data_IF_112675571349
#
_entry.id   IF_112675571349
#
_cell.length_a   1.000
_cell.length_b   1.000
_cell.length_c   1.000
_cell.angle_alpha   90.00
_cell.angle_beta   90.00
_cell.angle_gamma   90.00
#
_symmetry.space_group_name_H-M   'P 1'
#
loop_
_entity.id
_entity.type
_entity.pdbx_description
1 polymer ?
#
# COMPACT_ATOMS: atom_id res chain seq x y z
N UNK A 1 46.95 3.98 -34.40
CA UNK A 1 46.17 3.11 -34.70
C UNK A 1 44.46 3.51 -34.72
N UNK A 2 43.83 3.71 -33.85
CA UNK A 2 42.94 4.53 -33.70
C UNK A 2 42.15 5.32 -35.01
N UNK A 3 43.53 6.39 -34.95
CA UNK A 3 43.65 7.63 -35.95
C UNK A 3 43.21 6.99 -37.72
N UNK A 4 44.21 6.30 -38.04
CA UNK A 4 44.05 5.16 -39.10
C UNK A 4 42.43 4.75 -39.23
N UNK A 5 41.65 4.46 -38.71
CA UNK A 5 40.45 3.63 -38.47
C UNK A 5 39.50 4.65 -38.62
N UNK A 6 39.81 5.96 -37.95
CA UNK A 6 38.73 7.47 -38.38
C UNK A 6 38.79 7.40 -39.43
N UNK A 7 39.60 7.46 -40.63
CA UNK A 7 40.57 8.26 -41.36
C UNK A 7 39.60 7.14 -42.65
N UNK A 8 39.53 5.83 -42.13
CA UNK A 8 38.96 4.57 -43.04
C UNK A 8 37.10 4.95 -43.25
N UNK A 9 37.20 4.76 -41.72
CA UNK A 9 35.30 5.15 -41.53
C UNK A 9 35.33 6.45 -42.22
N UNK A 10 35.77 7.41 -42.26
CA UNK A 10 34.92 8.57 -42.60
C UNK A 10 35.13 8.88 -44.53
N UNK A 11 35.98 8.14 -45.08
CA UNK A 11 36.38 7.79 -46.16
C UNK A 11 35.18 6.85 -47.21
N UNK A 12 35.05 5.80 -46.57
CA UNK A 12 33.16 4.98 -46.54
C UNK A 12 32.02 5.53 -46.61
N UNK A 13 32.09 6.63 -45.44
CA UNK A 13 30.78 7.47 -45.28
C UNK A 13 30.61 8.53 -46.35
N UNK A 14 31.61 8.93 -47.23
CA UNK A 14 31.97 9.71 -48.27
C UNK A 14 31.37 8.98 -49.92
N UNK A 15 31.77 7.72 -49.75
CA UNK A 15 31.82 6.78 -50.90
C UNK A 15 30.29 6.46 -50.62
N UNK A 16 29.56 6.51 -49.91
CA UNK A 16 27.76 6.24 -50.36
C UNK A 16 26.92 7.61 -49.54
N UNK A 17 27.64 8.69 -50.13
CA UNK A 17 26.65 9.51 -50.31
C UNK A 17 26.37 9.43 -51.83
N UNK A 18 25.04 9.29 -52.33
CA UNK A 18 24.56 9.25 -53.57
C UNK A 18 25.11 10.49 -54.34
N UNK A 19 26.07 10.19 -55.41
CA UNK A 19 26.01 11.36 -56.43
C UNK A 19 25.38 12.03 -56.97
N UNK A 20 24.56 13.01 -56.26
CA UNK A 20 23.23 13.94 -57.22
C UNK A 20 23.85 14.05 -58.70
N UNK A 21 23.92 12.88 -59.45
CA UNK A 21 23.94 13.33 -61.15
C UNK A 21 23.47 12.19 -62.09
N UNK A 22 23.10 10.73 -61.59
CA UNK A 22 22.61 10.18 -62.33
C UNK A 22 21.26 9.64 -61.50
N UNK A 23 20.38 10.46 -62.59
CA UNK A 23 18.93 9.99 -62.32
C UNK A 23 18.73 8.74 -62.25
N UNK A 24 17.86 8.01 -61.96
CA UNK A 24 17.36 6.99 -61.41
C UNK A 24 17.84 5.24 -62.84
N UNK A 25 17.78 5.69 -63.86
CA UNK A 25 18.24 4.99 -64.95
C UNK A 25 19.53 5.61 -65.93
N UNK A 26 20.47 6.86 -65.81
CA UNK A 26 21.34 7.31 -66.52
C UNK A 26 20.57 7.66 -67.95
N UNK A 27 19.42 8.54 -67.82
CA UNK A 27 18.93 9.20 -69.14
C UNK A 27 18.88 10.77 -68.64
N UNK A 28 19.24 11.55 -69.52
CA UNK A 28 18.77 12.96 -69.54
C UNK A 28 17.64 12.97 -69.01
N UNK A 29 17.40 14.13 -68.32
CA UNK A 29 15.85 14.47 -68.32
C UNK A 29 15.45 15.42 -69.53
N UNK A 30 14.43 14.68 -69.86
CA UNK A 30 13.99 14.97 -71.17
C UNK A 30 12.63 16.10 -70.58
N UNK A 31 12.91 17.30 -71.67
CA UNK A 31 11.71 18.02 -71.71
C UNK A 31 10.78 17.85 -72.82
N UNK A 32 9.50 18.05 -71.93
CA UNK A 32 8.20 17.92 -72.44
C UNK A 32 8.06 18.63 -74.22
N UNK A 33 8.25 17.84 -74.98
CA UNK A 33 8.20 17.44 -76.76
C UNK A 33 9.55 17.32 -77.09
N UNK A 34 10.40 16.35 -76.42
CA UNK A 34 11.80 15.52 -77.18
C UNK A 34 11.17 14.36 -77.59
N UNK A 35 12.06 13.77 -78.14
CA UNK A 35 11.70 12.48 -78.40
C UNK A 35 12.91 11.52 -78.04
N UNK A 36 12.86 10.36 -77.56
CA UNK A 36 13.23 9.79 -76.68
C UNK A 36 14.61 8.98 -77.98
N UNK A 37 16.11 8.42 -77.49
CA UNK A 37 16.74 8.08 -78.55
C UNK A 37 16.64 6.28 -78.28
N UNK A 38 15.51 6.04 -77.50
CA UNK A 38 15.73 4.44 -77.13
C UNK A 38 13.90 4.54 -77.44
N UNK A 39 13.92 3.22 -77.75
CA UNK A 39 12.38 2.59 -77.78
C UNK A 39 11.87 2.02 -76.05
N UNK A 40 11.39 3.29 -75.55
CA UNK A 40 10.98 2.45 -74.21
C UNK A 40 9.35 2.17 -74.44
N UNK A 41 9.72 0.72 -74.21
CA UNK A 41 8.53 0.29 -73.84
C UNK A 41 7.45 0.50 -72.89
N UNK A 42 6.60 1.44 -73.26
CA UNK A 42 5.56 2.08 -72.03
C UNK A 42 5.42 0.95 -70.97
N UNK A 43 5.17 1.08 -69.65
CA UNK A 43 4.97 0.26 -68.84
C UNK A 43 3.27 0.14 -69.20
N UNK A 44 2.73 -0.68 -69.18
CA UNK A 44 0.83 -0.88 -70.15
C UNK A 44 0.61 -0.33 -68.96
N UNK A 45 0.74 0.24 -67.58
CA UNK A 45 0.02 0.91 -66.48
C UNK A 45 0.78 2.25 -66.22
N UNK A 46 0.61 2.97 -67.19
CA UNK A 46 0.82 4.60 -66.73
C UNK A 46 0.30 4.61 -65.01
N UNK A 47 0.52 4.78 -63.67
CA UNK A 47 0.25 5.31 -62.93
C UNK A 47 -0.29 6.59 -62.84
N UNK A 48 -0.77 7.21 -63.40
CA UNK A 48 -1.01 8.52 -63.02
C UNK A 48 -1.32 9.06 -61.89
N UNK A 49 -0.37 9.72 -60.87
CA UNK A 49 -0.61 10.45 -59.59
C UNK A 49 -1.15 11.58 -59.72
N UNK A 50 -2.73 11.49 -59.92
CA UNK A 50 -3.42 12.40 -59.79
C UNK A 50 -3.53 13.13 -57.83
N UNK A 51 -2.29 14.26 -58.00
CA UNK A 51 -1.76 14.23 -56.70
C UNK A 51 -3.42 14.83 -55.95
N UNK A 52 -3.97 15.84 -56.94
CA UNK A 52 -5.50 16.26 -56.12
C UNK A 52 -6.51 15.01 -55.53
N UNK A 53 -6.93 14.29 -56.21
CA UNK A 53 -7.58 13.24 -55.51
C UNK A 53 -7.38 12.47 -54.16
N UNK A 54 -5.82 12.12 -54.25
CA UNK A 54 -4.66 11.71 -53.35
C UNK A 54 -5.10 12.34 -52.26
N UNK A 55 -4.66 13.57 -52.25
CA UNK A 55 -4.88 14.49 -51.37
C UNK A 55 -6.11 14.71 -50.93
N UNK A 56 -7.58 14.70 -51.69
CA UNK A 56 -8.90 14.75 -50.98
C UNK A 56 -9.08 13.41 -50.34
N UNK A 57 -8.49 12.30 -51.00
CA UNK A 57 -9.18 10.92 -50.38
C UNK A 57 -7.95 10.76 -49.04
N UNK A 58 -6.87 11.44 -48.83
CA UNK A 58 -6.16 11.57 -47.49
C UNK A 58 -7.12 12.33 -46.58
N UNK A 59 -7.15 13.19 -46.91
CA UNK A 59 -7.78 14.24 -46.16
C UNK A 59 -9.52 13.37 -45.56
N UNK A 60 -10.17 12.72 -46.63
CA UNK A 60 -11.49 12.38 -45.73
C UNK A 60 -10.77 10.86 -45.67
N UNK A 61 -9.87 9.95 -45.47
CA UNK A 61 -9.62 8.98 -44.64
C UNK A 61 -9.08 9.55 -43.13
N UNK A 62 -8.46 10.77 -43.25
CA UNK A 62 -7.62 11.30 -41.70
C UNK A 62 -8.93 11.73 -40.80
N UNK A 63 -9.95 12.47 -41.61
CA UNK A 63 -11.47 12.97 -41.07
C UNK A 63 -11.92 11.08 -40.87
N UNK A 64 -11.55 10.81 -41.09
CA UNK A 64 -12.70 9.50 -40.63
C UNK A 64 -11.88 8.56 -39.62
N UNK A 65 -10.40 8.55 -39.84
CA UNK A 65 -10.00 8.07 -38.44
C UNK A 65 -10.25 8.35 -36.84
N UNK A 66 -10.79 7.67 -35.96
CA UNK A 66 -11.41 8.06 -34.97
C UNK A 66 -9.92 8.49 -34.13
N UNK A 67 -10.49 9.52 -32.83
CA UNK A 67 -9.61 9.61 -32.05
C UNK A 67 -9.11 8.44 -31.72
N UNK A 68 -7.29 8.48 -31.40
CA UNK A 68 -7.29 7.17 -30.69
C UNK A 68 -6.20 7.48 -29.50
N UNK A 69 -6.66 6.79 -27.91
CA UNK A 69 -6.15 7.04 -27.02
C UNK A 69 -5.44 5.91 -26.51
N UNK A 70 -4.17 5.73 -25.39
CA UNK A 70 -3.70 4.71 -24.94
C UNK A 70 -3.82 4.97 -23.68
N UNK A 71 -4.45 3.87 -23.07
CA UNK A 71 -4.35 3.79 -21.72
C UNK A 71 -3.47 2.67 -21.07
N UNK A 72 -2.78 3.37 -20.48
CA UNK A 72 -0.89 3.00 -19.55
C UNK A 72 -1.65 2.42 -18.05
N UNK A 73 -2.37 1.20 -18.53
CA UNK A 73 -3.23 0.24 -17.03
C UNK A 73 -1.61 -0.33 -16.32
N UNK A 74 -0.47 -0.86 -16.91
CA UNK A 74 0.63 -1.20 -16.39
C UNK A 74 1.35 -0.34 -15.37
N UNK A 75 1.12 1.38 -15.46
CA UNK A 75 1.44 2.43 -14.65
C UNK A 75 0.55 1.60 -13.22
N UNK A 76 -0.10 1.40 -13.05
CA UNK A 76 -0.41 0.58 -11.77
C UNK A 76 0.00 -0.39 -11.08
N UNK A 77 1.29 -1.40 -11.44
CA UNK A 77 1.93 -2.10 -11.36
C UNK A 77 3.32 -1.45 -11.07
N UNK A 78 3.53 -0.47 -11.61
CA UNK A 78 4.97 0.34 -11.62
C UNK A 78 5.15 1.48 -10.05
N UNK A 79 3.44 1.60 -9.64
CA UNK A 79 3.36 2.49 -8.59
C UNK A 79 3.13 1.89 -7.94
N UNK A 80 2.93 0.48 -7.75
CA UNK A 80 3.26 -0.58 -6.41
C UNK A 80 4.34 -0.53 -6.80
N UNK A 81 4.91 -1.21 -7.47
CA UNK A 81 6.67 -1.72 -7.06
C UNK A 81 7.56 -0.18 -6.19
N UNK A 82 6.96 0.91 -7.02
CA UNK A 82 7.90 2.23 -6.43
C UNK A 82 7.15 2.04 -5.37
N UNK A 83 6.36 2.60 -4.53
CA UNK A 83 5.95 2.17 -3.07
C UNK A 83 6.56 0.51 -2.38
N UNK A 84 6.48 -0.34 -2.91
CA UNK A 84 7.26 -1.25 -2.27
C UNK A 84 8.80 -1.16 -1.86
N UNK A 85 9.62 -0.74 -3.21
CA UNK A 85 10.99 -0.34 -3.47
C UNK A 85 11.23 1.06 -2.41
N UNK A 86 10.05 2.18 -1.84
CA UNK A 86 10.34 2.94 -0.96
C UNK A 86 10.24 2.55 0.60
N UNK A 87 9.33 1.89 0.64
CA UNK A 87 9.30 1.08 2.07
C UNK A 87 10.40 0.44 2.58
N UNK A 88 10.87 -0.47 1.48
CA UNK A 88 12.20 -1.40 1.55
C UNK A 88 13.17 -0.34 1.94
N UNK A 89 13.91 0.88 0.94
CA UNK A 89 14.75 1.90 0.90
C UNK A 89 14.64 2.39 2.28
N UNK A 90 13.30 2.60 3.11
CA UNK A 90 13.69 3.34 4.36
C UNK A 90 13.77 2.62 5.39
N UNK A 91 13.59 1.58 5.41
CA UNK A 91 13.49 0.66 6.56
C UNK A 91 14.94 0.28 6.13
N UNK A 92 15.70 -0.43 5.84
CA UNK A 92 17.44 -0.67 4.97
C UNK A 92 18.26 0.63 5.71
N UNK A 93 17.53 1.72 5.59
CA UNK A 93 18.21 2.99 6.05
C UNK A 93 17.81 3.50 7.13
N UNK A 94 17.13 3.18 8.15
CA UNK A 94 16.95 2.49 9.81
C UNK A 94 17.83 1.89 10.38
N UNK A 95 17.80 0.34 9.48
CA UNK A 95 18.74 -0.27 9.92
C UNK A 95 20.31 -0.38 10.32
N UNK A 96 20.46 0.47 9.03
CA UNK A 96 21.81 1.15 8.97
C UNK A 96 22.17 2.39 9.72
N UNK A 97 21.71 2.61 10.50
CA UNK A 97 21.45 3.69 11.73
C UNK A 97 21.80 5.21 10.55
N UNK A 98 21.35 5.53 9.74
CA UNK A 98 21.15 6.54 8.89
C UNK A 98 20.01 7.84 9.52
N UNK A 99 20.76 8.76 9.77
CA UNK A 99 20.10 10.12 10.34
C UNK A 99 18.64 10.30 9.25
N UNK A 100 17.59 11.12 9.78
CA UNK A 100 16.19 11.29 9.26
C UNK A 100 16.02 11.19 8.08
N UNK A 101 17.26 12.72 7.65
CA UNK A 101 17.69 13.00 6.04
C UNK A 101 17.56 12.37 5.51
N UNK A 102 18.33 11.48 5.24
CA UNK A 102 19.37 10.21 4.87
C UNK A 102 17.93 8.93 4.54
N UNK A 103 17.10 9.16 5.65
CA UNK A 103 16.29 7.79 5.68
C UNK A 103 14.81 8.40 4.89
N UNK A 104 14.46 10.07 4.84
CA UNK A 104 13.70 10.47 4.08
C UNK A 104 13.83 10.48 2.79
N UNK A 105 15.52 10.85 2.84
CA UNK A 105 15.80 10.82 0.99
C UNK A 105 16.07 9.68 0.09
N UNK A 106 16.18 8.42 0.96
CA UNK A 106 16.27 7.05 0.41
C UNK A 106 14.70 6.67 0.18
N UNK A 107 13.37 6.85 1.24
CA UNK A 107 12.21 6.77 0.43
C UNK A 107 11.95 7.77 -0.54
N UNK A 108 12.32 9.16 -0.82
CA UNK A 108 11.44 9.67 -1.62
C UNK A 108 11.92 9.62 -2.92
N UNK A 109 13.58 8.98 -3.04
CA UNK A 109 14.02 8.78 -4.20
C UNK A 109 13.43 7.44 -5.12
N UNK A 110 13.07 6.13 -4.43
CA UNK A 110 12.17 5.22 -4.58
C UNK A 110 11.04 5.73 -5.09
N UNK A 111 10.02 6.12 -4.36
CA UNK A 111 8.97 6.68 -4.30
C UNK A 111 9.03 7.49 -5.68
N UNK A 112 9.87 8.45 -5.63
CA UNK A 112 10.13 9.23 -6.87
C UNK A 112 9.18 10.56 -6.83
N UNK A 113 8.72 10.64 -5.25
CA UNK A 113 8.15 12.56 -5.28
C UNK A 113 9.06 13.11 -4.14
N UNK A 114 8.74 14.42 -4.30
CA UNK A 114 9.40 15.21 -3.78
C UNK A 114 8.34 15.34 -2.05
N UNK A 115 8.45 15.37 -1.16
CA UNK A 115 7.46 15.19 0.45
C UNK A 115 8.25 15.88 1.15
N UNK A 116 7.68 16.56 2.14
CA UNK A 116 8.45 17.16 3.33
C UNK A 116 9.29 15.80 4.29
N UNK A 117 10.55 15.91 4.72
CA UNK A 117 11.23 15.00 5.74
C UNK A 117 9.85 14.79 6.77
N UNK A 118 9.46 15.51 7.48
CA UNK A 118 8.83 15.68 8.74
C UNK A 118 7.22 14.83 7.96
N UNK A 119 6.87 14.96 7.03
CA UNK A 119 5.67 13.70 6.58
C UNK A 119 5.68 12.40 6.41
N UNK A 120 7.45 11.92 6.08
CA UNK A 120 7.73 11.10 5.44
C UNK A 120 8.03 9.69 6.98
N UNK A 121 9.26 10.82 7.98
CA UNK A 121 9.77 9.63 8.87
C UNK A 121 8.04 8.98 9.72
N UNK A 122 6.90 9.69 9.83
CA UNK A 122 6.09 8.99 10.65
C UNK A 122 5.86 7.61 10.05
N UNK A 123 5.66 7.44 8.50
CA UNK A 123 5.04 6.31 7.94
C UNK A 123 6.25 5.48 7.92
N UNK A 124 7.83 5.31 8.18
CA UNK A 124 8.67 4.83 8.09
C UNK A 124 8.84 4.08 9.21
N UNK A 125 8.43 4.69 10.12
CA UNK A 125 8.87 4.37 11.47
C UNK A 125 7.80 3.46 12.28
N UNK A 126 6.49 3.78 11.54
CA UNK A 126 5.24 3.17 12.40
C UNK A 126 5.61 2.10 12.52
N UNK A 127 4.96 1.28 13.21
CA UNK A 127 4.83 -0.27 13.55
C UNK A 127 3.72 -0.60 12.31
N UNK A 128 3.07 0.53 11.72
CA UNK A 128 1.91 0.65 10.55
C UNK A 128 2.51 0.50 9.32
N UNK A 129 3.67 0.87 8.97
CA UNK A 129 4.25 0.66 7.76
C UNK A 129 3.98 -0.12 6.72
N UNK A 130 3.81 -1.67 7.13
CA UNK A 130 3.61 -2.26 6.14
C UNK A 130 1.65 -2.26 6.00
N UNK A 131 0.68 -2.32 6.38
CA UNK A 131 -0.55 -1.65 6.44
C UNK A 131 -0.57 -0.30 5.68
N UNK A 132 0.13 0.92 5.56
CA UNK A 132 0.05 1.72 5.17
C UNK A 132 0.33 1.51 3.74
N UNK A 133 2.02 0.82 3.86
CA UNK A 133 2.18 0.37 2.42
C UNK A 133 1.09 -0.03 1.29
N UNK A 134 0.57 -1.39 1.66
CA UNK A 134 -0.57 -2.09 1.33
C UNK A 134 -1.91 -1.01 1.22
N UNK A 135 -2.21 -0.34 1.99
CA UNK A 135 -3.32 0.85 1.85
C UNK A 135 -2.97 1.96 0.64
N UNK A 136 -1.96 1.77 0.62
CA UNK A 136 -1.17 2.96 -0.33
C UNK A 136 -1.15 2.06 -2.27
N UNK A 137 -0.94 1.11 -2.24
CA UNK A 137 -0.71 -0.20 -3.18
C UNK A 137 -2.11 0.02 -3.23
N UNK A 138 -3.18 -0.35 -2.67
CA UNK A 138 -4.53 -1.06 -2.94
C UNK A 138 -5.50 0.61 -3.80
N UNK A 139 -4.87 1.52 -3.28
CA UNK A 139 -5.52 3.00 -3.72
C UNK A 139 -4.78 3.41 -4.97
N UNK A 140 -3.49 3.19 -5.28
CA UNK A 140 -3.20 3.47 -6.51
C UNK A 140 -3.87 2.00 -7.59
N UNK A 141 -3.82 1.12 -7.33
CA UNK A 141 -4.05 -0.21 -8.51
C UNK A 141 -5.74 0.20 -8.66
N UNK A 142 -6.75 0.49 -7.17
CA UNK A 142 -8.10 0.74 -7.97
C UNK A 142 -8.21 2.36 -8.52
N UNK A 143 -7.24 3.16 -8.78
CA UNK A 143 -7.46 4.45 -9.55
C UNK A 143 -7.16 3.60 -10.85
N UNK A 144 -5.70 3.04 -10.91
CA UNK A 144 -5.44 2.67 -12.82
C UNK A 144 -6.30 1.53 -13.26
N UNK A 145 -7.12 0.80 -12.30
CA UNK A 145 -8.33 0.13 -13.18
C UNK A 145 -8.97 0.61 -13.94
N UNK A 146 -8.98 1.99 -13.77
CA UNK A 146 -9.79 2.88 -14.90
C UNK A 146 -8.76 3.59 -15.62
N UNK A 147 -9.18 3.83 -17.22
CA UNK A 147 -8.59 5.31 -17.76
C UNK A 147 -8.59 6.26 -17.19
N UNK A 148 -8.14 6.92 -17.14
CA UNK A 148 -7.46 8.48 -16.43
C UNK A 148 -7.31 9.41 -17.72
N UNK A 149 -7.79 10.32 -17.67
CA UNK A 149 -7.73 11.87 -18.72
C UNK A 149 -7.75 13.17 -18.02
N UNK A 150 -6.70 13.79 -18.54
CA UNK A 150 -6.30 14.86 -18.45
C UNK A 150 -7.70 16.04 -18.00
N UNK A 151 -8.24 16.16 -19.53
CA UNK A 151 -9.07 16.70 -19.35
C UNK A 151 -10.95 15.73 -20.38
N UNK A 152 -11.40 15.09 -19.14
CA UNK A 152 -12.69 14.60 -19.61
C UNK A 152 -13.59 15.42 -20.61
N UNK A 153 -14.00 16.70 -20.32
CA UNK A 153 -14.80 17.56 -20.79
C UNK A 153 -13.94 17.63 -22.59
N UNK A 154 -13.10 17.57 -22.61
CA UNK A 154 -12.63 17.94 -24.17
C UNK A 154 -12.58 16.35 -24.62
N UNK A 155 -12.40 15.31 -23.98
CA UNK A 155 -12.63 14.37 -24.64
C UNK A 155 -14.29 14.05 -24.98
N UNK A 156 -14.93 14.57 -24.00
CA UNK A 156 -16.22 14.59 -24.28
C UNK A 156 -16.55 15.34 -25.69
N UNK A 157 -16.05 16.07 -25.74
CA UNK A 157 -16.39 16.91 -27.29
C UNK A 157 -15.33 16.42 -28.31
N UNK A 158 -14.55 15.74 -28.43
CA UNK A 158 -13.77 14.73 -29.69
C UNK A 158 -14.65 13.25 -30.01
N UNK A 159 -15.73 13.39 -28.79
CA UNK A 159 -16.95 11.98 -29.19
C UNK A 159 -17.64 11.96 -30.49
N UNK A 160 -16.98 12.11 -31.72
CA UNK A 160 -17.81 11.66 -32.55
C UNK A 160 -18.87 10.84 -32.57
N UNK A 161 -19.71 10.92 -33.42
CA UNK A 161 -21.02 10.03 -33.72
C UNK A 161 -20.72 8.62 -33.64
N UNK A 162 -19.26 7.99 -34.25
CA UNK A 162 -18.22 7.11 -34.36
C UNK A 162 -17.87 6.29 -32.97
N UNK A 163 -17.61 7.27 -32.07
CA UNK A 163 -16.77 6.88 -30.86
C UNK A 163 -15.57 7.40 -30.85
N UNK A 164 -14.78 7.14 -29.35
CA UNK A 164 -13.50 7.48 -29.09
C UNK A 164 -12.48 5.79 -29.43
N UNK A 165 -11.55 5.43 -30.05
CA UNK A 165 -10.46 4.32 -30.18
C UNK A 165 -9.66 4.52 -28.88
N UNK A 166 -9.75 3.83 -27.67
CA UNK A 166 -8.92 3.32 -26.62
C UNK A 166 -8.33 1.98 -26.68
N UNK A 167 -6.89 2.08 -27.00
CA UNK A 167 -5.90 1.28 -26.79
C UNK A 167 -5.16 1.28 -25.71
N UNK A 168 -5.41 -0.73 -24.65
CA UNK A 168 -4.70 -1.08 -23.94
C UNK A 168 -3.28 -0.90 -24.41
N UNK A 169 -2.16 -0.35 -23.73
CA UNK A 169 -0.68 -0.41 -24.42
C UNK A 169 0.19 -0.98 -22.97
N UNK A 170 0.74 -2.15 -23.16
CA UNK A 170 1.67 -2.66 -22.42
C UNK A 170 2.73 -1.44 -22.49
N UNK A 171 3.94 -2.11 -21.32
CA UNK A 171 5.13 -1.59 -21.26
C UNK A 171 6.15 -1.47 -22.11
N UNK A 172 6.01 -2.15 -23.04
CA UNK A 172 6.78 -2.35 -24.01
C UNK A 172 6.27 -1.83 -25.50
N UNK A 173 4.94 -0.72 -25.35
CA UNK A 173 4.62 -0.49 -26.43
C UNK A 173 3.20 -1.30 -27.08
N UNK A 174 3.91 -2.92 -26.91
CA UNK A 174 2.65 -3.39 -27.83
C UNK A 174 1.03 -3.34 -27.31
N UNK A 175 0.66 -3.07 -28.64
CA UNK A 175 -1.44 -2.79 -27.97
C UNK A 175 -1.44 -4.30 -27.67
N UNK A 176 -2.37 -4.58 -26.37
CA UNK A 176 -3.22 -5.95 -26.16
C UNK A 176 -4.54 -5.60 -26.17
N UNK A 177 -5.20 -4.69 -26.38
CA UNK A 177 -6.57 -4.36 -26.48
C UNK A 177 -6.76 -3.27 -27.53
N UNK A 178 -7.98 -3.27 -28.32
CA UNK A 178 -8.32 -1.90 -28.31
C UNK A 178 -9.83 -2.27 -28.60
N UNK A 179 -10.85 -0.60 -28.17
CA UNK A 179 -11.99 -0.60 -27.94
C UNK A 179 -12.06 0.59 -28.40
N UNK A 180 -13.52 0.73 -29.05
CA UNK A 180 -14.18 1.90 -29.41
C UNK A 180 -15.35 2.59 -28.05
N UNK A 181 -14.62 3.73 -27.39
CA UNK A 181 -15.93 3.82 -26.35
C UNK A 181 -16.89 5.12 -27.11
N UNK A 182 -18.48 4.55 -26.96
CA UNK A 182 -18.93 5.30 -27.58
C UNK A 182 -19.66 6.46 -26.55
N UNK A 183 -19.11 6.32 -25.08
CA UNK A 183 -19.33 6.78 -24.11
C UNK A 183 -18.31 7.56 -23.42
N UNK A 184 -18.05 8.37 -22.77
CA UNK A 184 -16.85 8.93 -21.75
C UNK A 184 -17.41 8.69 -20.82
N UNK A 185 -18.28 7.77 -19.86
CA UNK A 185 -19.05 7.38 -18.45
C UNK A 185 -17.61 6.37 -17.86
N UNK A 186 -16.71 5.38 -18.80
CA UNK A 186 -16.26 4.45 -18.19
C UNK A 186 -14.47 5.50 -17.60
N UNK A 187 -14.71 6.70 -18.60
CA UNK A 187 -13.34 7.43 -18.08
C UNK A 187 -13.52 8.68 -17.31
N UNK A 188 -12.58 8.22 -16.32
CA UNK A 188 -12.34 9.20 -15.24
C UNK A 188 -11.24 10.31 -15.70
N UNK A 189 -12.34 11.57 -15.42
CA UNK A 189 -11.27 12.75 -15.23
C UNK A 189 -10.20 13.03 -13.97
N UNK A 190 -8.88 13.62 -14.11
CA UNK A 190 -7.72 14.09 -12.99
C UNK A 190 -8.86 14.22 -12.21
N UNK A 191 -9.82 15.17 -11.82
CA UNK A 191 -10.62 15.61 -10.41
C UNK A 191 -11.24 14.66 -9.91
N UNK A 192 -11.50 13.48 -11.09
CA UNK A 192 -12.41 13.08 -10.70
C UNK A 192 -11.64 11.02 -9.88
N UNK A 193 -10.55 11.53 -10.42
CA UNK A 193 -9.72 10.04 -10.65
C UNK A 193 -9.78 10.58 -8.53
N UNK A 194 -8.84 11.92 -8.51
CA UNK A 194 -8.04 12.54 -7.41
C UNK A 194 -9.27 12.59 -6.11
N UNK A 195 -10.64 13.12 -6.25
CA UNK A 195 -11.75 12.66 -5.40
C UNK A 195 -11.98 11.35 -5.12
N UNK A 196 -11.71 10.54 -5.91
CA UNK A 196 -12.23 9.22 -6.06
C UNK A 196 -10.84 8.71 -4.88
N UNK A 197 -9.47 8.97 -4.93
CA UNK A 197 -8.36 9.07 -4.20
C UNK A 197 -8.47 9.72 -2.76
N UNK A 198 -9.60 10.75 -2.79
CA UNK A 198 -9.72 11.23 -1.18
C UNK A 198 -10.73 10.60 -0.17
N UNK A 199 -11.63 10.26 -1.04
CA UNK A 199 -12.90 9.14 -0.54
C UNK A 199 -12.01 7.57 -0.29
N UNK A 200 -11.22 7.31 -1.18
CA UNK A 200 -10.77 6.42 -1.14
C UNK A 200 -10.01 6.10 0.80
N UNK A 201 -9.09 7.33 0.42
CA UNK A 201 -8.19 7.62 1.46
C UNK A 201 -9.09 7.39 2.67
N UNK A 202 -9.59 8.50 2.78
CA UNK A 202 -10.91 8.65 3.92
C UNK A 202 -11.55 7.91 4.60
N UNK A 203 -12.09 6.51 3.70
CA UNK A 203 -12.86 5.47 3.98
C UNK A 203 -11.54 4.72 4.39
N UNK A 204 -10.25 4.32 4.16
CA UNK A 204 -8.91 3.22 4.39
C UNK A 204 -8.91 3.89 5.49
N UNK A 205 -8.37 5.49 5.77
CA UNK A 205 -8.13 6.11 7.52
C UNK A 205 -8.84 5.85 8.46
N UNK A 206 -10.70 5.59 8.03
CA UNK A 206 -11.82 5.62 9.05
C UNK A 206 -11.50 3.95 9.24
N UNK A 207 -10.71 3.14 8.48
CA UNK A 207 -11.05 2.01 8.69
C UNK A 207 -9.72 1.23 9.32
N UNK A 208 -8.95 2.28 9.04
CA UNK A 208 -7.40 2.23 9.89
C UNK A 208 -7.60 2.28 10.70
N UNK A 209 -7.85 1.92 12.22
CA UNK A 209 -8.51 2.00 13.63
C UNK A 209 -7.72 2.79 14.38
N UNK A 210 -8.12 4.45 15.22
CA UNK A 210 -7.02 4.57 15.61
C UNK A 210 -5.95 4.19 16.52
N UNK A 211 -4.81 4.40 16.06
CA UNK A 211 -3.24 3.38 16.86
C UNK A 211 -3.69 3.41 18.68
N UNK A 212 -4.63 3.87 19.34
CA UNK A 212 -5.33 3.47 20.66
C UNK A 212 -5.54 2.73 20.76
N UNK A 213 -6.86 2.58 19.93
CA UNK A 213 -7.93 1.77 19.88
C UNK A 213 -7.18 -0.13 19.64
N UNK A 214 -5.91 -0.21 18.74
CA UNK A 214 -5.38 -1.08 18.35
C UNK A 214 -4.60 -1.58 19.73
N UNK A 215 -4.16 -0.48 20.31
CA UNK A 215 -2.91 -0.43 21.30
C UNK A 215 -3.91 -1.31 22.20
N UNK A 216 -4.90 -0.82 22.47
CA UNK A 216 -5.74 -1.33 24.14
C UNK A 216 -6.50 -2.61 23.60
N UNK A 217 -6.98 -3.01 21.98
CA UNK A 217 -7.59 -4.14 21.73
C UNK A 217 -6.53 -5.10 21.97
N UNK A 218 -4.45 -5.06 21.80
CA UNK A 218 -3.65 -5.93 22.03
C UNK A 218 -3.48 -6.24 23.71
N UNK A 219 -3.80 -5.33 24.57
CA UNK A 219 -3.89 -5.68 25.98
C UNK A 219 -5.33 -6.36 26.07
N UNK A 220 -6.44 -5.67 25.73
CA UNK A 220 -7.57 -6.70 25.78
C UNK A 220 -8.05 -8.15 25.43
N UNK A 221 -6.58 -8.47 24.11
CA UNK A 221 -6.29 -9.47 24.10
C UNK A 221 -5.46 -10.31 25.07
N UNK A 222 -4.69 -10.22 25.22
CA UNK A 222 -3.84 -10.89 26.66
C UNK A 222 -4.85 -10.78 27.43
N UNK A 223 -5.84 -9.71 28.07
CA UNK A 223 -6.49 -10.68 29.31
C UNK A 223 -7.74 -11.11 28.83
N UNK A 224 -7.81 -11.58 27.58
CA UNK A 224 -9.33 -12.84 27.32
C UNK A 224 -8.05 -14.12 27.21
N UNK A 225 -6.88 -14.22 26.40
CA UNK A 225 -6.25 -15.10 26.72
C UNK A 225 -6.08 -15.79 28.74
N UNK A 226 -5.42 -14.85 29.11
CA UNK A 226 -5.26 -15.14 30.33
C UNK A 226 -6.87 -15.40 31.25
N UNK A 227 -7.91 -14.82 31.06
CA UNK A 227 -9.61 -15.03 31.39
C UNK A 227 -9.56 -16.42 30.75
N UNK A 228 -9.31 -17.04 30.16
CA UNK A 228 -9.79 -18.34 29.29
C UNK A 228 -8.88 -19.19 29.90
N UNK A 229 -7.63 -19.75 30.02
CA UNK A 229 -6.92 -20.01 30.94
C UNK A 229 -7.84 -20.97 31.92
N UNK A 230 -8.08 -21.03 33.00
CA UNK A 230 -9.24 -21.82 33.62
C UNK A 230 -9.77 -22.63 32.75
N UNK A 231 -10.56 -22.67 32.01
CA UNK A 231 -11.45 -23.24 30.85
C UNK A 231 -10.43 -24.45 29.94
N UNK A 232 -9.16 -23.60 29.00
CA UNK A 232 -8.49 -24.24 28.41
C UNK A 232 -7.27 -24.79 28.68
N UNK A 233 -6.53 -24.74 30.10
CA UNK A 233 -5.50 -25.39 30.86
C UNK A 233 -5.79 -25.05 32.21
N UNK A 234 -7.02 -26.08 32.83
CA UNK A 234 -7.54 -26.09 33.90
C UNK A 234 -6.29 -26.77 35.09
N UNK A 235 -5.34 -27.57 34.98
CA UNK A 235 -4.67 -28.27 36.01
C UNK A 235 -3.18 -27.13 35.59
N UNK A 236 -2.66 -26.59 34.94
CA UNK A 236 -1.51 -25.11 34.81
C UNK A 236 -2.75 -24.31 35.85
N UNK A 237 -3.13 -23.98 35.66
CA UNK A 237 -4.11 -22.91 36.19
C UNK A 237 -4.68 -23.09 38.08
N UNK A 238 -4.77 -24.21 38.04
CA UNK A 238 -4.85 -24.92 39.40
C UNK A 238 -3.32 -24.75 39.90
N UNK A 239 -2.52 -24.91 39.48
CA UNK A 239 -1.08 -25.05 40.44
C UNK A 239 -1.10 -23.57 40.61
N UNK A 240 -0.61 -23.00 39.44
CA UNK A 240 -0.96 -21.53 39.99
C UNK A 240 -1.29 -20.67 40.65
N UNK A 241 -3.03 -21.07 40.69
CA UNK A 241 -3.77 -20.57 41.75
C UNK A 241 -3.57 -20.90 43.13
N UNK A 242 -3.32 -22.46 43.16
CA UNK A 242 -2.97 -22.65 44.58
C UNK A 242 -2.22 -21.55 45.29
N UNK A 243 -0.81 -22.10 44.42
CA UNK A 243 0.61 -21.16 44.71
C UNK A 243 0.31 -19.89 45.50
N UNK A 244 -0.49 -18.83 44.42
CA UNK A 244 -0.42 -17.61 44.66
C UNK A 244 -1.32 -17.23 45.58
N UNK A 245 -2.39 -17.92 45.84
CA UNK A 245 -3.68 -17.78 47.15
C UNK A 245 -3.24 -18.42 47.87
N UNK A 246 -2.64 -18.45 48.73
CA UNK A 246 -1.62 -18.87 50.16
C UNK A 246 -1.04 -18.09 50.36
N UNK A 247 -1.06 -16.89 51.25
CA UNK A 247 0.08 -16.19 52.39
C UNK A 247 1.32 -16.69 52.29
N UNK A 248 1.52 -18.02 52.91
CA UNK A 248 2.73 -18.96 53.20
C UNK A 248 3.08 -19.01 51.96
N UNK A 249 4.49 -18.77 52.18
CA UNK A 249 5.87 -19.73 51.35
C UNK A 249 5.47 -21.15 51.25
N UNK A 250 5.17 -21.53 50.01
CA UNK A 250 4.55 -23.07 50.26
C UNK A 250 6.07 -23.59 49.23
N UNK A 251 6.21 -22.81 48.62
CA UNK A 251 7.54 -23.57 47.68
C UNK A 251 9.10 -22.46 48.41
N UNK A 252 9.74 -23.41 48.12
CA UNK A 252 11.01 -22.93 48.94
C UNK A 252 11.26 -21.78 47.50
N UNK A 253 12.52 -21.17 48.50
CA UNK A 253 13.19 -20.15 47.45
C UNK A 253 13.47 -20.45 46.10
N UNK A 254 14.41 -21.33 46.23
CA UNK A 254 15.57 -21.66 44.27
C UNK A 254 14.24 -22.25 43.52
N UNK A 255 13.20 -22.57 43.86
CA UNK A 255 12.32 -23.18 42.82
C UNK A 255 11.20 -22.34 42.54
N UNK A 256 11.02 -20.95 43.43
CA UNK A 256 9.97 -20.38 43.19
C UNK A 256 10.76 -19.19 42.57
N UNK A 257 11.94 -19.08 42.72
CA UNK A 257 13.01 -18.15 41.80
C UNK A 257 13.08 -18.93 40.10
N UNK A 258 13.05 -20.16 40.09
CA UNK A 258 12.85 -20.46 38.68
C UNK A 258 11.44 -20.69 38.27
N UNK A 259 10.37 -20.25 38.89
CA UNK A 259 9.03 -20.14 38.59
C UNK A 259 9.05 -18.36 38.10
N UNK A 260 9.24 -17.49 38.94
CA UNK A 260 9.35 -16.03 38.67
C UNK A 260 10.34 -15.89 37.41
N UNK A 261 11.61 -16.03 37.45
CA UNK A 261 12.07 -16.42 35.94
C UNK A 261 11.25 -16.82 34.83
N UNK A 262 11.02 -18.16 34.92
CA UNK A 262 9.91 -18.64 33.79
C UNK A 262 8.97 -17.47 33.56
N UNK A 263 7.80 -16.80 34.36
CA UNK A 263 6.95 -16.18 34.66
C UNK A 263 7.18 -14.78 33.73
N UNK A 264 8.66 -14.20 33.94
CA UNK A 264 9.15 -13.01 33.74
C UNK A 264 8.38 -12.39 32.18
N UNK A 265 8.96 -13.28 30.65
CA UNK A 265 8.99 -12.95 30.08
C UNK A 265 7.35 -12.59 29.54
N UNK A 266 6.26 -13.13 29.74
CA UNK A 266 4.45 -12.92 29.90
C UNK A 266 4.07 -11.83 30.45
N UNK A 267 5.04 -11.55 31.75
CA UNK A 267 4.94 -10.24 32.12
C UNK A 267 5.41 -9.35 31.77
N UNK A 268 6.46 -9.06 31.00
CA UNK A 268 7.08 -8.18 29.95
C UNK A 268 6.47 -7.97 28.98
N UNK A 269 5.87 -9.28 28.13
CA UNK A 269 4.89 -8.98 27.05
C UNK A 269 3.52 -8.11 27.49
N UNK A 270 3.03 -8.20 28.56
CA UNK A 270 1.87 -7.37 28.99
C UNK A 270 2.13 -5.78 29.50
N UNK A 271 3.86 -5.67 29.67
CA UNK A 271 4.46 -4.49 30.06
C UNK A 271 4.29 -3.63 28.72
N UNK A 272 5.05 -4.25 27.81
CA UNK A 272 5.25 -3.60 26.54
C UNK A 272 3.95 -3.56 25.70
N UNK A 273 2.99 -4.15 26.22
CA UNK A 273 1.47 -3.47 25.27
C UNK A 273 0.94 -2.69 26.21
N UNK A 274 1.36 -2.27 27.34
CA UNK A 274 0.47 -1.58 28.50
C UNK A 274 1.42 -0.05 28.02
N UNK A 275 3.10 -0.03 27.41
CA UNK A 275 3.65 0.80 27.00
C UNK A 275 3.54 1.19 25.79
N UNK A 276 3.14 0.28 24.90
CA UNK A 276 2.40 0.83 23.66
C UNK A 276 1.59 2.02 23.46
N UNK A 277 0.10 1.35 24.54
CA UNK A 277 -0.70 2.32 24.69
C UNK A 277 -0.59 3.42 25.48
N UNK A 278 0.20 3.51 25.62
CA UNK A 278 0.66 4.88 26.67
C UNK A 278 1.75 5.91 25.43
N UNK A 279 1.90 5.15 24.47
CA UNK A 279 2.83 5.72 23.50
C UNK A 279 1.87 6.24 22.60
N UNK A 280 1.36 5.34 22.04
CA UNK A 280 -0.11 5.96 21.66
C UNK A 280 -1.08 6.89 21.90
N UNK A 281 -0.63 7.31 23.11
CA UNK A 281 -1.81 8.37 23.75
C UNK A 281 -3.07 7.90 24.40
N UNK A 282 -3.52 6.26 23.92
CA UNK A 282 -4.59 5.56 24.88
C UNK A 282 -4.64 5.22 26.12
N UNK A 283 -3.33 5.31 27.17
CA UNK A 283 -2.91 5.77 28.01
C UNK A 283 -2.32 6.61 28.39
N UNK A 284 -2.55 7.26 29.62
CA UNK A 284 -1.30 8.20 30.37
C UNK A 284 -0.19 7.73 30.48
N UNK A 285 1.01 8.15 30.89
CA UNK A 285 2.15 7.39 30.64
C UNK A 285 2.25 7.07 32.57
N UNK A 286 2.87 5.97 32.91
CA UNK A 286 3.32 6.05 34.29
C UNK A 286 3.92 7.16 35.31
N UNK A 287 3.35 7.59 36.29
CA UNK A 287 3.72 8.62 36.97
C UNK A 287 5.24 8.45 37.02
N UNK A 288 6.30 9.40 37.66
CA UNK A 288 7.45 9.86 37.36
C UNK A 288 7.74 8.83 39.25
N UNK A 289 8.60 7.30 38.85
CA UNK A 289 8.82 7.14 39.99
C UNK A 289 8.14 5.72 40.51
N UNK A 290 7.20 5.70 39.49
CA UNK A 290 6.32 4.32 39.65
C UNK A 290 7.62 2.98 38.86
N UNK A 291 7.40 1.97 39.85
CA UNK A 291 8.87 0.67 39.41
C UNK A 291 7.68 0.59 37.52
N UNK A 292 9.01 0.10 37.18
CA UNK A 292 8.97 -0.79 35.84
C UNK A 292 8.16 -1.87 36.14
N UNK A 293 6.83 -2.26 35.38
CA UNK A 293 6.46 -3.59 35.87
C UNK A 293 5.15 -3.19 36.63
N UNK A 294 4.87 -2.34 37.44
CA UNK A 294 3.82 -2.03 38.56
C UNK A 294 2.29 -2.14 37.61
N UNK A 295 1.87 -1.28 36.78
CA UNK A 295 0.74 -1.68 35.93
C UNK A 295 0.43 -3.05 35.64
N UNK A 296 1.46 -4.24 35.18
CA UNK A 296 1.03 -4.93 34.90
C UNK A 296 0.70 -6.14 35.74
N UNK A 297 1.63 -5.94 36.79
CA UNK A 297 1.56 -6.36 37.82
C UNK A 297 -0.29 -6.76 38.65
N UNK A 298 -0.45 -5.35 39.08
CA UNK A 298 -1.71 -4.67 39.14
C UNK A 298 -2.38 -5.37 38.43
N UNK A 299 -2.77 -5.32 36.64
CA UNK A 299 -3.76 -6.27 36.07
C UNK A 299 -3.92 -7.36 36.58
N UNK A 300 -2.69 -8.58 36.58
CA UNK A 300 -2.58 -9.51 36.62
C UNK A 300 -3.06 -9.69 37.89
N UNK A 301 -2.51 -9.24 39.12
CA UNK A 301 -3.28 -9.59 40.47
C UNK A 301 -4.77 -9.19 40.69
N UNK A 302 -5.05 -8.38 39.98
CA UNK A 302 -6.55 -8.02 40.11
C UNK A 302 -7.67 -9.00 39.17
N UNK A 303 -6.93 -9.51 37.75
CA UNK A 303 -7.85 -10.72 37.64
C UNK A 303 -7.50 -12.12 38.18
N UNK A 304 -6.18 -12.38 38.72
CA UNK A 304 -5.99 -13.84 39.29
C UNK A 304 -7.06 -13.63 40.69
N UNK A 305 -7.28 -12.32 40.99
CA UNK A 305 -8.57 -12.48 42.24
C UNK A 305 -9.63 -12.33 42.02
N UNK A 306 -10.46 -12.17 40.66
CA UNK A 306 -11.56 -12.04 39.97
C UNK A 306 -12.09 -13.87 39.65
N UNK A 307 -10.91 -14.25 38.71
CA UNK A 307 -10.49 -15.46 39.37
C UNK A 307 -10.84 -16.40 39.58
N UNK A 308 -10.06 -16.36 41.27
CA UNK A 308 -10.59 -17.25 42.54
C UNK A 308 -11.71 -16.89 42.92
N UNK A 309 -12.90 -15.80 42.41
CA UNK A 309 -14.34 -15.79 42.67
C UNK A 309 -14.79 -17.10 42.25
N UNK A 310 -14.47 -17.51 40.79
CA UNK A 310 -15.46 -18.19 40.19
C UNK A 310 -15.97 -19.41 40.63
N UNK A 311 -14.96 -20.00 42.12
CA UNK A 311 -15.50 -20.99 43.06
C UNK A 311 -16.82 -20.78 43.87
N UNK A 312 -17.15 -19.18 44.04
CA UNK A 312 -18.36 -18.65 44.73
C UNK A 312 -19.82 -18.39 43.07
N UNK A 313 -19.41 -18.81 42.43
CA UNK A 313 -20.47 -19.26 41.66
C UNK A 313 -21.38 -19.84 41.40
N UNK A 314 -20.57 -20.83 42.19
CA UNK A 314 -22.06 -22.19 42.59
C UNK A 314 -22.87 -21.48 43.76
N UNK A 315 -22.22 -20.30 43.89
CA UNK A 315 -23.05 -20.67 45.23
C UNK A 315 -24.27 -19.24 45.20
N UNK A 316 -23.72 -18.32 44.11
CA UNK A 316 -24.19 -17.14 43.59
C UNK A 316 -23.73 -16.73 42.22
N UNK A 317 -24.66 -17.45 41.35
CA UNK A 317 -24.37 -17.35 39.96
C UNK A 317 -25.01 -16.07 39.31
N UNK A 318 -25.87 -15.47 40.13
CA UNK A 318 -26.39 -14.36 39.31
C UNK A 318 -25.35 -12.96 40.13
N UNK A 319 -24.61 -13.59 40.77
CA UNK A 319 -23.78 -12.28 41.16
C UNK A 319 -22.17 -12.45 40.98
N UNK A 320 -22.01 -13.57 40.78
CA UNK A 320 -20.36 -14.08 40.33
C UNK A 320 -20.64 -14.95 38.85
N UNK A 321 -20.29 -13.89 37.64
CA UNK A 321 -19.84 -14.15 36.58
C UNK A 321 -18.54 -13.85 36.63
N UNK A 322 -17.72 -14.75 36.71
CA UNK A 322 -16.52 -14.39 36.20
C UNK A 322 -15.44 -13.61 35.22
N UNK A 323 -16.61 -13.77 34.22
CA UNK A 323 -16.47 -13.16 32.24
C UNK A 323 -16.16 -11.44 32.64
N UNK A 324 -17.83 -11.39 33.31
CA UNK A 324 -17.88 -9.65 33.51
C UNK A 324 -17.56 -9.18 34.29
N UNK A 325 -16.89 -9.69 35.26
CA UNK A 325 -16.24 -9.31 36.24
C UNK A 325 -14.72 -8.86 36.27
N UNK A 326 -14.40 -10.18 35.30
CA UNK A 326 -12.95 -9.45 34.66
C UNK A 326 -12.85 -8.81 33.78
N UNK A 327 -13.84 -8.78 32.65
CA UNK A 327 -13.98 -7.39 31.99
C UNK A 327 -14.36 -6.03 32.34
N UNK A 328 -15.18 -6.11 33.70
CA UNK A 328 -15.22 -4.69 34.52
C UNK A 328 -14.26 -4.24 35.21
N UNK A 329 -13.24 -4.75 35.46
CA UNK A 329 -11.91 -4.86 36.24
C UNK A 329 -11.05 -3.81 35.60
N UNK A 330 -10.97 -4.57 34.27
CA UNK A 330 -9.99 -4.60 33.46
C UNK A 330 -10.16 -2.85 33.01
N UNK A 331 -11.61 -3.03 32.07
CA UNK A 331 -12.07 -1.72 32.00
C UNK A 331 -11.75 -0.52 32.98
N UNK A 332 -12.12 -0.81 33.92
CA UNK A 332 -12.01 0.32 35.19
C UNK A 332 -10.47 0.43 35.49
N UNK A 333 -9.63 -0.28 35.49
CA UNK A 333 -8.18 -0.27 35.48
C UNK A 333 -7.61 0.75 34.31
N UNK A 334 -8.53 0.29 33.01
CA UNK A 334 -7.75 0.78 31.90
C UNK A 334 -8.19 2.63 31.84
N UNK A 335 -9.33 2.46 32.51
CA UNK A 335 -10.12 3.96 32.32
C UNK A 335 -9.56 5.27 33.69
N UNK A 336 -8.95 4.26 34.38
CA UNK A 336 -8.30 4.71 35.77
C UNK A 336 -6.84 5.31 35.27
N UNK A 337 -6.39 4.48 34.45
CA UNK A 337 -4.99 5.19 33.50
C UNK A 337 -5.28 5.94 32.22
N UNK A 338 -6.34 6.28 32.35
CA UNK A 338 -6.61 6.97 31.10
C UNK A 338 -7.48 6.56 29.76
N UNK A 339 -7.95 5.25 29.74
CA UNK A 339 -8.13 5.39 28.69
C UNK A 339 -9.97 5.83 28.42
N UNK A 340 -10.37 6.53 27.12
CA UNK A 340 -11.59 6.79 26.85
C UNK A 340 -12.77 5.95 26.37
N UNK A 341 -13.57 6.24 26.65
CA UNK A 341 -14.90 5.03 26.71
C UNK A 341 -15.19 4.67 25.28
N UNK A 342 -14.83 5.24 24.52
CA UNK A 342 -15.51 4.95 22.89
C UNK A 342 -13.97 4.34 22.37
N UNK A 343 -12.72 4.46 23.39
CA UNK A 343 -11.55 3.66 22.47
C UNK A 343 -11.83 2.28 22.90
N UNK A 344 -12.36 1.90 24.44
CA UNK A 344 -12.26 0.78 25.25
C UNK A 344 -13.61 0.02 24.08
N UNK A 345 -14.72 0.17 23.91
CA UNK A 345 -15.72 0.23 23.30
C UNK A 345 -14.88 -0.71 22.26
N UNK A 346 -14.98 -0.10 20.94
CA UNK A 346 -14.12 0.14 20.07
C UNK A 346 -12.92 -1.56 20.27
N UNK A 347 -11.79 -1.29 20.54
CA UNK A 347 -11.40 -2.03 21.72
C UNK A 347 -11.76 -3.65 21.55
N UNK A 348 -12.86 -3.40 22.55
CA UNK A 348 -13.36 -5.01 23.37
C UNK A 348 -14.00 -5.00 21.89
N UNK A 349 -15.01 -4.41 21.26
CA UNK A 349 -15.46 -5.15 20.00
C UNK A 349 -14.84 -5.34 18.84
N UNK A 350 -13.78 -5.15 18.71
CA UNK A 350 -12.88 -6.18 17.99
C UNK A 350 -11.94 -7.40 18.32
N UNK A 351 -11.83 -7.30 19.80
CA UNK A 351 -11.43 -8.73 20.23
C UNK A 351 -12.29 -9.64 19.90
N UNK A 352 -13.69 -9.47 20.47
CA UNK A 352 -14.83 -10.10 20.38
C UNK A 352 -15.11 -10.42 19.10
N UNK A 353 -15.12 -9.90 17.65
CA UNK A 353 -15.06 -10.61 16.48
C UNK A 353 -14.10 -11.28 16.26
N UNK A 354 -12.57 -11.29 16.40
CA UNK A 354 -11.58 -11.86 16.10
C UNK A 354 -12.10 -13.65 16.96
N UNK A 355 -12.29 -13.79 18.29
CA UNK A 355 -12.60 -14.69 19.03
C UNK A 355 -14.13 -15.81 18.69
N UNK A 356 -14.72 -14.81 17.90
CA UNK A 356 -16.13 -15.48 17.31
C UNK A 356 -16.20 -16.18 15.92
N UNK A 357 -14.77 -16.06 15.60
CA UNK A 357 -14.63 -15.80 14.08
C UNK A 357 -14.03 -17.55 14.38
N UNK A 358 -13.24 -17.73 15.31
CA UNK A 358 -12.31 -18.84 15.83
C UNK A 358 -12.91 -20.29 16.55
N UNK A 359 -14.08 -19.92 16.84
CA UNK A 359 -14.81 -20.97 17.22
C UNK A 359 -16.28 -21.46 16.29
#
# INVERSE_FOLDING_TARGET
MLALLAVVAASAGLLLLPRSDDGLLGLPELTLGEVSPRTVKSPTTLVVEDHETTEKARAQAAAKVPPTYDALLWMGDTIKQRIEAAFTAGREAEETGADEAHRAEAFMLELGVAVEPTQVLPLIRGANGDELRDAMIMVAQTIYESPVVQDRPYLALQISPRGVAVRTVDRDGSVQREATLQTVQDVRGIDQARAAVDTLVAERLERLEPVQRRALAGVLAAVRVYVALPAEHPEEHRLMSLAVADPRVLVPEPEAREVLLAAQPILARLALRLAAAAKSGALTPPPEGEPPGARPLVLWAGLQGVLQTSKLGRLAPELVDTERLAHTLVQGLLRGWGARDEDLAAAAARVDAVYTEER
#
